data_IF_911220222054
#
_entry.id   IF_911220222054
#
_cell.length_a   1.000
_cell.length_b   1.000
_cell.length_c   1.000
_cell.angle_alpha   90.00
_cell.angle_beta   90.00
_cell.angle_gamma   90.00
#
_symmetry.space_group_name_H-M   'P 1'
#
loop_
_entity.id
_entity.type
_entity.pdbx_description
1 polymer ?
#
# COMPACT_ATOMS: atom_id res chain seq x y z
N UNK A 1 -9.70 -9.09 -15.08
CA UNK A 1 -9.70 -7.88 -16.22
C UNK A 1 -9.67 -6.64 -16.29
N UNK A 2 -10.01 -6.21 -15.03
CA UNK A 2 -10.06 -4.71 -14.76
C UNK A 2 -8.44 -4.68 -14.83
N UNK A 3 -8.05 -5.05 -13.55
CA UNK A 3 -6.60 -4.85 -13.63
C UNK A 3 -5.29 -4.75 -13.68
N UNK A 4 -5.40 -6.12 -14.84
CA UNK A 4 -4.87 -5.75 -15.82
C UNK A 4 -5.14 -4.70 -17.63
N UNK A 5 -5.90 -4.17 -17.32
CA UNK A 5 -6.02 -3.00 -18.18
C UNK A 5 -5.85 -1.69 -17.34
N UNK A 6 -6.17 -1.40 -15.69
CA UNK A 6 -5.53 -0.35 -15.03
C UNK A 6 -3.56 -0.65 -15.64
N UNK A 7 -3.31 -1.73 -15.00
CA UNK A 7 -1.59 -2.27 -15.14
C UNK A 7 -1.39 -1.73 -16.61
N UNK A 8 -1.93 -2.35 -17.53
CA UNK A 8 -1.81 -2.02 -18.89
C UNK A 8 -1.30 0.04 -18.96
N UNK A 9 -2.71 0.25 -18.91
CA UNK A 9 -2.66 1.74 -18.89
C UNK A 9 -1.27 2.51 -17.93
N UNK A 10 -1.30 1.94 -16.91
CA UNK A 10 0.24 2.82 -16.31
C UNK A 10 1.33 2.34 -16.72
N UNK A 11 1.45 1.32 -17.25
CA UNK A 11 2.30 0.80 -17.88
C UNK A 11 2.79 1.64 -19.28
N UNK A 12 1.80 1.79 -20.18
CA UNK A 12 2.04 2.35 -21.55
C UNK A 12 2.68 3.55 -21.00
N UNK A 13 1.86 4.42 -20.18
CA UNK A 13 2.20 5.81 -19.75
C UNK A 13 3.57 6.03 -19.05
N UNK A 14 3.83 5.04 -17.93
CA UNK A 14 5.25 4.91 -17.70
C UNK A 14 6.32 5.02 -18.77
N UNK A 15 6.03 3.91 -19.61
CA UNK A 15 7.23 3.83 -20.43
C UNK A 15 7.44 4.31 -21.70
N UNK A 16 6.24 4.76 -21.92
CA UNK A 16 6.02 5.98 -22.71
C UNK A 16 7.02 7.27 -22.60
N UNK A 17 7.11 7.89 -20.94
CA UNK A 17 7.68 9.01 -20.30
C UNK A 17 9.10 8.59 -20.35
N UNK A 18 9.71 7.40 -19.64
CA UNK A 18 10.56 6.57 -18.97
C UNK A 18 10.76 5.19 -19.78
N UNK A 19 11.27 5.58 -21.25
CA UNK A 19 11.26 4.16 -21.71
C UNK A 19 12.75 2.89 -21.50
N UNK A 20 13.73 3.75 -20.57
CA UNK A 20 14.26 2.95 -19.92
C UNK A 20 14.39 2.55 -18.73
N UNK A 21 13.28 2.83 -17.90
CA UNK A 21 13.33 2.14 -16.64
C UNK A 21 12.52 0.84 -16.74
N UNK A 22 12.39 -0.13 -15.92
CA UNK A 22 11.88 -1.34 -15.73
C UNK A 22 10.64 -1.44 -14.98
N UNK A 23 9.83 -2.29 -15.17
CA UNK A 23 8.46 -2.55 -14.42
C UNK A 23 8.40 -4.32 -13.49
N UNK A 24 8.19 -3.29 -12.48
CA UNK A 24 7.45 -4.84 -11.66
C UNK A 24 6.32 -4.80 -11.16
N UNK A 25 5.38 -5.70 -11.69
CA UNK A 25 3.83 -5.31 -11.30
C UNK A 25 3.50 -6.69 -11.01
N UNK A 26 2.25 -6.62 -10.39
CA UNK A 26 1.38 -7.66 -9.98
C UNK A 26 0.94 -8.15 -11.59
N UNK A 27 0.50 -8.37 -12.03
CA UNK A 27 -0.34 -8.86 -12.85
C UNK A 27 0.46 -9.12 -14.29
N UNK A 28 0.67 -9.75 -15.07
CA UNK A 28 1.23 -10.70 -16.52
C UNK A 28 2.43 -11.01 -16.05
N UNK A 29 3.34 -11.30 -14.73
CA UNK A 29 4.38 -11.41 -14.62
C UNK A 29 5.72 -10.73 -15.19
N UNK A 30 5.70 -9.79 -15.11
CA UNK A 30 6.39 -8.32 -14.84
C UNK A 30 7.25 -8.39 -13.65
N UNK A 31 8.46 -9.00 -13.41
CA UNK A 31 9.50 -9.04 -12.54
C UNK A 31 10.61 -8.64 -12.48
N UNK A 32 10.62 -7.57 -12.73
CA UNK A 32 12.53 -7.02 -12.76
C UNK A 32 13.04 -6.76 -11.57
N UNK A 33 14.07 -7.69 -11.38
CA UNK A 33 14.91 -6.69 -10.39
C UNK A 33 14.81 -5.67 -10.15
N UNK A 34 14.42 -4.96 -8.22
CA UNK A 34 14.30 -3.86 -8.29
C UNK A 34 15.87 -3.12 -7.31
N UNK A 35 16.72 -4.08 -7.52
CA UNK A 35 18.56 -4.29 -6.75
C UNK A 35 19.07 -3.26 -7.73
N UNK A 36 18.75 -2.87 -9.35
CA UNK A 36 19.67 -2.78 -9.96
C UNK A 36 18.53 -1.47 -10.77
N UNK A 37 19.60 -0.25 -11.03
CA UNK A 37 18.53 0.41 -12.17
C UNK A 37 17.65 1.06 -11.49
N UNK A 38 16.33 1.60 -12.27
CA UNK A 38 15.40 2.58 -12.55
C UNK A 38 13.99 1.43 -12.78
N UNK A 39 13.50 1.27 -11.26
CA UNK A 39 12.36 0.06 -11.63
C UNK A 39 11.27 0.71 -10.89
N UNK A 40 9.99 0.72 -11.91
CA UNK A 40 8.73 0.81 -11.08
C UNK A 40 8.04 -0.02 -10.96
N UNK A 41 7.57 -0.37 -9.11
CA UNK A 41 6.44 -1.43 -8.69
C UNK A 41 5.19 -0.95 -8.82
N UNK A 42 4.09 -1.81 -8.88
CA UNK A 42 2.84 -1.67 -9.60
C UNK A 42 2.08 -2.09 -9.03
N UNK A 43 1.48 -1.99 -7.77
CA UNK A 43 -0.42 -2.92 -7.56
C UNK A 43 -1.00 -1.98 -8.66
N UNK A 44 -2.12 -2.73 -8.99
CA UNK A 44 -2.94 -2.33 -9.83
C UNK A 44 -4.59 -1.65 -9.77
N UNK A 45 -4.54 -2.88 -8.58
CA UNK A 45 -5.87 -2.63 -7.88
C UNK A 45 -5.48 -3.59 -6.80
N UNK A 46 -5.11 -3.06 -5.22
CA UNK A 46 -4.88 -3.56 -4.45
C UNK A 46 -6.30 -3.97 -3.55
N UNK A 47 -6.30 -5.04 -3.11
CA UNK A 47 -8.29 -5.30 -2.71
C UNK A 47 -8.93 -5.60 -3.88
N UNK A 48 -8.34 -6.32 -4.52
CA UNK A 48 -9.81 -6.87 -5.74
C UNK A 48 -10.88 -7.50 -5.33
N UNK A 49 -10.96 -8.40 -3.74
CA UNK A 49 -12.10 -9.02 -3.59
C UNK A 49 -12.86 -7.80 -3.13
N UNK A 50 -12.57 -6.84 -2.45
CA UNK A 50 -13.47 -5.46 -2.23
C UNK A 50 -13.72 -4.69 -3.63
N UNK A 51 -12.95 -4.43 -4.19
CA UNK A 51 -12.98 -3.83 -5.71
C UNK A 51 -14.32 -4.69 -6.31
N UNK A 52 -14.38 -5.81 -6.52
CA UNK A 52 -15.13 -6.86 -7.06
C UNK A 52 -16.77 -6.88 -6.64
N UNK A 53 -16.57 -7.26 -5.29
CA UNK A 53 -18.26 -7.24 -4.81
C UNK A 53 -18.24 -6.19 -3.98
N UNK A 54 -17.51 -4.84 -3.02
CA UNK A 54 -18.25 -3.76 -2.68
C UNK A 54 -17.64 -2.80 -3.11
N UNK A 55 -16.65 -2.27 -4.39
CA UNK A 55 -16.51 -1.73 -4.98
C UNK A 55 -16.10 -0.40 -3.88
N UNK A 56 -15.57 -0.56 -3.05
CA UNK A 56 -14.94 0.30 -2.24
C UNK A 56 -13.71 -0.21 -1.85
N UNK A 57 -13.19 0.33 -0.67
CA UNK A 57 -11.87 0.03 0.05
C UNK A 57 -10.59 -0.38 -1.21
N UNK A 58 -10.45 -0.27 -1.93
CA UNK A 58 -9.27 -0.64 -2.90
C UNK A 58 -8.48 0.17 -3.33
N UNK A 59 -7.40 0.46 -3.57
CA UNK A 59 -6.58 1.41 -3.73
C UNK A 59 -5.39 0.76 -5.15
N UNK A 60 -4.93 1.80 -5.68
CA UNK A 60 -3.87 1.56 -7.10
C UNK A 60 -2.82 2.34 -6.27
N UNK A 61 -1.41 1.20 -6.48
CA UNK A 61 -0.42 1.59 -5.28
C UNK A 61 1.04 1.46 -6.78
N UNK A 62 1.39 2.57 -6.65
CA UNK A 62 2.76 2.64 -7.48
C UNK A 62 3.96 3.33 -6.69
N UNK A 63 5.49 2.89 -6.57
CA UNK A 63 6.50 3.14 -6.28
C UNK A 63 7.54 2.85 -7.30
N UNK A 64 8.76 4.22 -6.75
CA UNK A 64 9.39 4.15 -8.18
C UNK A 64 11.05 3.55 -6.67
N UNK A 65 11.94 3.18 -7.48
CA UNK A 65 12.98 2.32 -6.93
C UNK A 65 14.54 3.04 -7.73
N UNK A 66 14.92 3.07 -7.83
CA UNK A 66 17.16 3.47 -7.94
C UNK A 66 17.51 2.34 -7.11
N UNK A 67 17.95 1.69 -7.78
CA UNK A 67 19.65 0.98 -7.49
C UNK A 67 18.98 0.08 -5.85
N UNK A 68 17.85 -0.11 -6.16
CA UNK A 68 17.04 -1.06 -5.10
C UNK A 68 16.48 0.20 -3.71
N UNK A 69 16.82 1.37 -3.82
CA UNK A 69 16.57 2.51 -2.87
C UNK A 69 15.20 3.01 -3.81
N UNK A 70 14.12 3.21 -2.77
CA UNK A 70 12.71 3.60 -2.63
C UNK A 70 13.29 4.88 -2.71
N UNK A 71 12.68 5.49 -3.57
CA UNK A 71 12.72 7.18 -3.88
C UNK A 71 11.37 7.70 -3.53
N UNK A 72 9.88 7.12 -3.88
CA UNK A 72 9.05 7.28 -3.63
C UNK A 72 7.73 6.79 -3.66
N UNK A 73 6.63 6.40 -2.62
CA UNK A 73 5.75 5.62 -3.21
C UNK A 73 4.19 6.61 -3.28
N UNK A 74 3.62 5.74 -3.88
CA UNK A 74 1.94 6.62 -4.27
C UNK A 74 0.69 5.19 -3.92
N UNK A 75 0.08 6.04 -3.29
CA UNK A 75 -1.12 5.06 -2.83
C UNK A 75 -2.31 6.13 -3.21
N UNK A 76 -3.46 5.88 -3.93
CA UNK A 76 -4.28 6.04 -4.58
C UNK A 76 -6.04 6.15 -3.73
N UNK A 77 -6.49 5.86 -2.49
CA UNK A 77 -7.49 5.40 -2.47
C UNK A 77 -8.70 6.07 -3.32
N UNK A 78 -8.97 5.62 -3.88
CA UNK A 78 -9.73 5.18 -5.81
C UNK A 78 -10.93 6.20 -4.56
N UNK A 79 -11.79 5.74 -3.96
CA UNK A 79 -13.21 5.86 -3.80
C UNK A 79 -13.25 6.91 -2.60
N UNK A 80 -12.38 7.39 -2.19
CA UNK A 80 -12.14 9.15 -1.63
C UNK A 80 -11.90 9.60 -2.18
N UNK A 81 -11.07 9.60 -3.33
CA UNK A 81 -9.90 10.54 -4.06
C UNK A 81 -9.28 11.02 -3.35
N UNK A 82 -8.28 10.20 -2.34
CA UNK A 82 -7.14 10.11 -1.92
C UNK A 82 -6.17 9.82 -2.48
N UNK A 83 -4.76 10.66 -2.87
CA UNK A 83 -3.91 10.53 -3.51
C UNK A 83 -2.71 10.58 -2.33
N UNK A 84 -2.18 9.49 -1.45
CA UNK A 84 -1.23 9.44 -0.74
C UNK A 84 0.27 9.23 -1.28
N UNK A 85 1.08 10.68 -1.49
CA UNK A 85 2.57 10.63 -2.28
C UNK A 85 3.57 10.98 -0.92
N UNK A 86 4.45 10.45 -1.32
CA UNK A 86 5.95 10.76 -0.21
C UNK A 86 7.02 9.87 -0.39
N UNK A 87 8.20 9.63 0.60
CA UNK A 87 8.97 9.34 0.91
C UNK A 87 10.56 9.25 0.40
N UNK A 88 11.65 8.52 0.45
CA UNK A 88 13.15 9.22 0.00
C UNK A 88 13.16 9.92 1.53
N UNK A 89 13.45 10.87 0.68
CA UNK A 89 13.55 12.28 1.51
C UNK A 89 12.55 13.72 1.47
N UNK A 90 11.34 13.38 1.09
CA UNK A 90 9.91 14.03 0.60
C UNK A 90 8.77 13.77 2.03
N UNK A 91 8.21 14.63 2.54
CA UNK A 91 7.24 14.66 3.45
C UNK A 91 6.02 13.93 2.85
N UNK A 92 5.31 13.24 3.26
CA UNK A 92 4.43 12.37 2.86
C UNK A 92 3.34 13.67 2.60
N UNK A 93 2.43 13.63 2.21
CA UNK A 93 0.77 14.52 1.61
C UNK A 93 0.11 13.18 1.61
N UNK A 94 -1.07 13.91 1.91
CA UNK A 94 -2.33 13.50 0.97
C UNK A 94 -3.01 14.57 -0.02
N UNK A 95 -3.52 14.42 -0.65
CA UNK A 95 -3.57 15.02 -2.11
C UNK A 95 -2.34 16.57 -1.68
N UNK A 96 -2.94 17.85 -1.40
CA UNK A 96 -2.10 18.73 -1.16
C UNK A 96 -1.65 19.11 0.20
N UNK A 97 -1.94 18.30 0.90
CA UNK A 97 -2.19 18.51 2.64
C UNK A 97 -0.83 17.73 3.05
N UNK A 98 0.09 18.40 3.58
CA UNK A 98 1.59 17.85 4.40
C UNK A 98 0.78 17.02 5.54
N UNK A 99 1.31 15.62 5.84
CA UNK A 99 0.10 15.29 7.09
C UNK A 99 1.46 15.25 7.91
N UNK A 100 0.71 15.17 9.13
CA UNK A 100 2.22 15.37 10.63
C UNK A 100 2.34 14.03 10.86
N UNK A 101 3.27 13.78 11.32
CA UNK A 101 3.77 12.74 11.58
C UNK A 101 3.26 12.16 13.11
N UNK A 102 3.23 10.87 12.82
CA UNK A 102 2.26 10.10 14.06
C UNK A 102 3.09 10.35 15.62
N UNK A 103 1.58 10.88 16.21
CA UNK A 103 2.50 10.83 17.85
C UNK A 103 2.16 10.09 18.72
N UNK A 104 3.24 9.73 19.71
CA UNK A 104 3.46 8.44 20.19
C UNK A 104 1.92 8.55 21.23
N UNK A 105 1.57 7.30 21.49
CA UNK A 105 0.30 6.82 22.69
C UNK A 105 0.13 5.50 22.72
N UNK A 106 -0.41 5.47 24.41
CA UNK A 106 -0.40 4.50 24.81
C UNK A 106 -1.19 3.25 23.68
N UNK A 107 -1.12 2.01 23.60
CA UNK A 107 -1.56 0.72 22.84
C UNK A 107 -3.14 0.62 22.91
N UNK A 108 -3.48 0.72 23.81
CA UNK A 108 -4.80 0.59 24.56
C UNK A 108 -5.90 1.81 23.68
N UNK A 109 -5.17 3.22 23.32
CA UNK A 109 -5.87 4.29 22.88
C UNK A 109 -5.60 4.06 21.15
N UNK A 110 -5.07 3.07 20.50
CA UNK A 110 -4.82 2.99 19.38
C UNK A 110 -5.35 1.84 18.53
N UNK A 111 -5.86 1.90 17.55
CA UNK A 111 -6.56 0.95 16.46
C UNK A 111 -5.07 -0.22 16.03
N UNK A 112 -5.09 -1.00 15.72
CA UNK A 112 -4.37 -2.04 14.70
C UNK A 112 -5.19 -2.56 13.17
N UNK A 113 -4.50 -2.67 11.97
CA UNK A 113 -4.92 -3.45 11.22
C UNK A 113 -4.16 -4.82 11.11
N UNK A 114 -5.36 -6.04 10.72
CA UNK A 114 -4.77 -7.12 10.59
C UNK A 114 -5.70 -7.94 9.11
N UNK A 115 -4.97 -9.12 8.37
CA UNK A 115 -5.47 -10.27 8.05
C UNK A 115 -6.32 -10.80 9.28
N UNK A 116 -7.28 -11.68 8.19
CA UNK A 116 -7.67 -12.63 9.00
C UNK A 116 -7.27 -13.69 9.71
N UNK A 117 -5.96 -14.59 8.37
CA UNK A 117 -5.52 -15.68 8.74
C UNK A 117 -4.54 -15.50 10.02
N UNK A 118 -3.72 -14.49 9.95
CA UNK A 118 -2.80 -13.97 11.26
C UNK A 118 -3.95 -14.27 12.57
N UNK A 119 -5.30 -13.33 12.50
CA UNK A 119 -6.06 -13.74 13.67
C UNK A 119 -6.67 -14.60 14.10
N UNK A 120 -7.02 -15.88 13.34
CA UNK A 120 -7.17 -17.05 13.45
C UNK A 120 -6.40 -17.86 13.78
N UNK A 121 -5.21 -17.45 13.66
CA UNK A 121 -4.18 -18.47 14.12
C UNK A 121 -3.17 -18.12 15.01
N UNK A 122 -3.50 -16.96 15.55
CA UNK A 122 -3.05 -16.22 16.44
C UNK A 122 -1.63 -16.17 16.15
N UNK A 123 -1.14 -15.82 14.84
CA UNK A 123 0.37 -15.64 14.45
C UNK A 123 1.03 -14.35 15.13
N UNK A 124 2.29 -14.81 15.46
CA UNK A 124 3.13 -13.82 16.22
C UNK A 124 2.13 -12.84 17.56
N UNK A 125 1.25 -13.64 18.48
CA UNK A 125 0.64 -13.39 19.16
C UNK A 125 -0.18 -12.22 18.81
N UNK A 126 -0.78 -12.11 17.19
CA UNK A 126 -1.45 -11.11 16.60
C UNK A 126 -2.86 -10.90 17.58
N UNK A 127 -3.98 -11.81 17.75
CA UNK A 127 -4.87 -12.04 18.40
C UNK A 127 -4.64 -11.12 20.36
N UNK A 128 -3.43 -11.71 21.00
CA UNK A 128 -3.42 -11.03 22.12
C UNK A 128 -2.73 -9.77 22.27
N UNK A 129 -1.90 -8.99 20.86
CA UNK A 129 -2.08 -7.71 20.67
C UNK A 129 -3.17 -6.93 20.52
N UNK A 130 -4.35 -7.71 19.49
CA UNK A 130 -5.64 -6.74 19.11
C UNK A 130 -6.15 -7.17 20.48
N UNK A 131 -6.10 -7.53 21.68
CA UNK A 131 -6.76 -7.60 22.97
C UNK A 131 -5.99 -6.36 23.54
N UNK A 132 -5.26 -6.08 23.62
CA UNK A 132 -4.18 -5.13 24.49
C UNK A 132 -4.91 -3.93 23.51
N UNK A 133 -4.90 -3.61 22.50
CA UNK A 133 -5.64 -2.50 21.97
C UNK A 133 -6.97 -1.45 21.85
N UNK A 134 -6.92 -1.34 21.45
CA UNK A 134 -8.27 -0.24 21.31
C UNK A 134 -9.19 -1.20 20.06
N UNK A 135 -8.72 -1.97 19.55
CA UNK A 135 -9.25 -2.56 18.49
C UNK A 135 -8.87 -2.87 16.73
N UNK A 136 -9.01 -4.49 16.72
CA UNK A 136 -8.59 -4.40 15.23
C UNK A 136 -9.56 -4.44 13.90
N UNK A 137 -8.83 -3.18 13.55
CA UNK A 137 -9.72 -3.68 11.70
C UNK A 137 -9.37 -4.52 10.76
N UNK A 138 -10.03 -4.95 9.66
CA UNK A 138 -9.61 -6.30 8.81
C UNK A 138 -10.47 -5.26 7.44
N UNK A 139 -9.10 -4.77 6.26
CA UNK A 139 -9.46 -3.86 5.58
C UNK A 139 -10.27 -4.81 4.12
N UNK A 140 -8.80 -6.03 4.18
CA UNK A 140 -8.94 -6.66 2.79
C UNK A 140 -8.06 -6.10 1.62
N UNK A 141 -7.32 -4.82 2.02
CA UNK A 141 -6.53 -4.07 1.25
C UNK A 141 -4.88 -3.62 2.06
N UNK A 142 -3.98 -3.96 1.16
CA UNK A 142 -2.74 -3.24 1.97
C UNK A 142 -2.89 -1.83 1.94
N UNK A 143 -2.70 -0.77 0.48
CA UNK A 143 -3.07 0.54 0.65
C UNK A 143 -4.31 0.84 1.33
N UNK A 144 -5.33 0.64 1.61
CA UNK A 144 -6.64 1.03 2.36
C UNK A 144 -5.40 1.11 3.75
N UNK A 145 -5.16 -0.20 4.02
CA UNK A 145 -4.33 -0.11 5.58
C UNK A 145 -3.25 1.34 6.09
N UNK A 146 -2.46 0.95 4.88
CA UNK A 146 -1.39 1.81 4.56
C UNK A 146 -1.96 3.39 4.87
N UNK A 147 -2.87 3.24 4.08
CA UNK A 147 -3.54 4.83 4.02
C UNK A 147 -4.20 5.42 5.27
N UNK A 148 -4.51 4.30 6.10
CA UNK A 148 -4.95 4.68 7.39
C UNK A 148 -4.04 4.88 8.37
N UNK A 149 -3.30 3.84 8.45
CA UNK A 149 -1.81 4.49 9.13
C UNK A 149 -1.13 5.94 8.95
N UNK A 150 -0.84 6.21 7.58
CA UNK A 150 -0.85 7.44 6.79
C UNK A 150 -1.40 9.15 7.79
N UNK A 151 -2.94 8.56 7.49
CA UNK A 151 -3.76 9.32 8.29
C UNK A 151 -3.73 9.24 9.68
N UNK A 152 -3.06 8.70 10.46
CA UNK A 152 -2.93 8.66 12.09
C UNK A 152 -4.23 7.82 12.57
N UNK A 153 -5.16 7.02 11.79
CA UNK A 153 -6.02 6.48 12.35
C UNK A 153 -6.04 4.80 12.62
N UNK A 154 -4.94 4.25 12.19
CA UNK A 154 -4.70 3.63 12.98
C UNK A 154 -2.81 3.12 13.27
N UNK A 155 -2.76 2.39 14.32
CA UNK A 155 -0.75 2.07 13.92
C UNK A 155 0.57 1.55 13.41
N UNK A 156 -0.50 0.08 13.16
CA UNK A 156 0.44 -0.63 12.27
C UNK A 156 -0.87 -1.51 11.94
N UNK A 157 -0.55 -1.81 10.68
CA UNK A 157 -1.33 -2.93 9.74
C UNK A 157 0.35 -4.34 9.83
N UNK A 158 -0.72 -5.38 9.81
CA UNK A 158 -0.17 -6.61 10.22
C UNK A 158 -0.84 -7.93 8.91
N UNK A 159 0.35 -8.05 8.06
CA UNK A 159 -0.13 -9.34 6.99
C UNK A 159 0.70 -9.60 6.62
N UNK A 160 0.33 -11.00 5.92
CA UNK A 160 1.36 -11.71 4.84
C UNK A 160 0.95 -11.06 3.55
N UNK A 161 2.00 -10.23 2.78
CA UNK A 161 2.00 -9.25 1.52
C UNK A 161 2.80 -9.22 0.64
N UNK A 162 2.63 -9.17 -0.37
CA UNK A 162 3.85 -9.06 -1.19
C UNK A 162 4.40 -7.82 -1.94
N UNK A 163 5.42 -8.26 -2.47
CA UNK A 163 6.32 -7.19 -2.70
C UNK A 163 5.50 -5.35 -3.48
N UNK A 164 4.69 -5.82 -4.44
CA UNK A 164 3.99 -4.40 -4.43
C UNK A 164 2.57 -3.80 -3.93
N UNK A 165 2.68 -5.30 -2.86
CA UNK A 165 1.24 -4.28 -1.70
C UNK A 165 2.13 -3.47 -0.80
N UNK A 166 3.27 -3.89 -0.26
CA UNK A 166 4.08 -2.59 0.38
C UNK A 166 5.39 -1.78 -0.42
N UNK A 167 5.39 -1.85 -1.35
CA UNK A 167 6.77 -0.63 -2.08
C UNK A 167 6.44 0.16 -1.80
N UNK A 168 5.19 0.68 -2.13
CA UNK A 168 4.24 2.32 -1.80
C UNK A 168 4.25 3.00 -0.28
N UNK A 169 4.35 2.11 0.79
CA UNK A 169 3.77 2.33 1.71
C UNK A 169 5.30 3.03 2.88
#
# INVERSE_FOLDING_TARGET
QMDQQVQNDLVEKITHRYPEDRIFAEENGLRSPISEGSVWVIDPIDGTNNFVTQKEDFAVMVAYFEDGIGQFGLIYDVMRDHLFYGGGEFPVYRNEVELTPFVDQPLENLLIASNVGMLEKNDWGMADLGMDSLGIRVYGSAGISFSKILSGGILAYFSYIWPWDYAAA
#
